data_IF_391534977809
#
_entry.id   IF_391534977809
#
_cell.length_a   1.000
_cell.length_b   1.000
_cell.length_c   1.000
_cell.angle_alpha   90.00
_cell.angle_beta   90.00
_cell.angle_gamma   90.00
#
_symmetry.space_group_name_H-M   'P 1'
#
loop_
_entity.id
_entity.type
_entity.pdbx_description
1 polymer ?
#
# COMPACT_ATOMS: atom_id res chain seq x y z
N UNK A 1 30.06 8.16 -90.53
CA UNK A 1 29.85 6.88 -90.18
C UNK A 1 30.02 7.18 -88.10
N UNK A 2 29.04 6.00 -87.39
CA UNK A 2 29.47 6.35 -86.60
C UNK A 2 30.08 5.97 -85.16
N UNK A 3 30.00 5.46 -83.68
CA UNK A 3 28.76 5.55 -82.40
C UNK A 3 28.99 6.52 -81.75
N UNK A 4 28.04 7.07 -80.82
CA UNK A 4 26.67 6.75 -80.07
C UNK A 4 26.94 6.18 -78.49
N UNK A 5 26.33 6.39 -77.63
CA UNK A 5 25.89 6.40 -76.50
C UNK A 5 26.70 6.55 -74.80
N UNK A 6 25.81 7.61 -74.57
CA UNK A 6 25.11 7.93 -72.57
C UNK A 6 25.89 7.55 -71.52
N UNK A 7 26.02 8.26 -70.82
CA UNK A 7 26.62 7.84 -69.51
C UNK A 7 26.20 9.41 -68.45
N UNK A 8 24.61 8.96 -67.21
CA UNK A 8 24.56 9.96 -66.74
C UNK A 8 24.92 9.24 -65.35
N UNK A 9 25.41 10.49 -64.79
CA UNK A 9 26.54 10.04 -63.37
C UNK A 9 26.54 11.37 -62.48
N UNK A 10 24.99 11.14 -61.29
CA UNK A 10 24.91 11.62 -60.83
C UNK A 10 26.07 11.90 -59.18
N UNK A 11 26.82 12.90 -58.80
CA UNK A 11 27.59 12.82 -57.50
C UNK A 11 26.90 13.29 -56.57
N UNK A 12 26.04 13.52 -55.46
CA UNK A 12 25.65 13.13 -54.17
C UNK A 12 25.79 14.59 -53.76
N UNK A 13 24.62 14.74 -53.38
CA UNK A 13 24.52 15.59 -52.02
C UNK A 13 24.91 14.94 -50.52
N UNK A 14 25.83 15.00 -49.90
CA UNK A 14 26.34 14.66 -48.69
C UNK A 14 25.50 15.66 -47.62
N UNK A 15 24.23 15.94 -47.28
CA UNK A 15 23.97 16.45 -46.10
C UNK A 15 23.95 15.17 -44.90
N UNK A 16 24.84 15.10 -44.48
CA UNK A 16 25.10 14.42 -43.49
C UNK A 16 24.54 14.88 -42.21
N UNK A 17 23.13 15.05 -41.70
CA UNK A 17 22.78 15.45 -40.46
C UNK A 17 23.69 14.64 -39.24
N UNK A 18 23.82 15.57 -38.66
CA UNK A 18 24.22 15.29 -37.49
C UNK A 18 23.43 15.57 -35.98
N UNK A 19 22.86 14.24 -35.90
CA UNK A 19 21.52 14.12 -35.25
C UNK A 19 22.21 14.01 -33.87
N UNK A 20 21.67 14.88 -33.64
CA UNK A 20 21.82 15.65 -31.80
C UNK A 20 20.75 14.45 -31.17
N UNK A 21 21.22 13.58 -30.71
CA UNK A 21 20.15 12.90 -30.06
C UNK A 21 21.15 13.33 -28.10
N UNK A 22 19.24 14.33 -27.84
CA UNK A 22 19.09 14.46 -26.92
C UNK A 22 18.47 13.19 -25.91
N UNK A 23 19.47 12.37 -25.62
CA UNK A 23 19.41 11.48 -24.57
C UNK A 23 18.41 12.13 -23.30
N UNK A 24 17.11 12.44 -23.14
CA UNK A 24 16.72 12.53 -21.78
C UNK A 24 16.74 11.96 -20.84
N UNK A 25 17.74 11.96 -20.23
CA UNK A 25 18.33 11.23 -19.07
C UNK A 25 16.29 11.58 -18.51
N UNK A 26 15.97 9.79 -18.34
CA UNK A 26 14.64 9.43 -17.57
C UNK A 26 15.42 9.70 -15.97
N UNK A 27 14.84 10.56 -15.54
CA UNK A 27 14.73 11.19 -14.03
C UNK A 27 14.37 10.17 -13.36
N UNK A 28 15.02 9.35 -12.79
CA UNK A 28 14.69 8.48 -11.86
C UNK A 28 14.14 8.89 -10.86
N UNK A 29 12.61 7.68 -10.60
CA UNK A 29 11.88 8.65 -10.15
C UNK A 29 12.02 8.80 -8.76
N UNK A 30 12.21 9.99 -8.09
CA UNK A 30 12.48 9.92 -6.85
C UNK A 30 11.38 9.67 -5.91
N UNK A 31 12.35 8.60 -4.62
CA UNK A 31 11.64 8.31 -3.62
C UNK A 31 10.70 9.32 -2.87
N UNK A 32 9.58 9.14 -2.80
CA UNK A 32 8.68 10.02 -2.75
C UNK A 32 7.62 9.21 -2.28
N UNK A 33 6.41 9.89 -1.44
CA UNK A 33 5.12 9.43 -1.47
C UNK A 33 4.11 9.33 -2.13
N UNK A 34 4.15 9.89 -3.58
CA UNK A 34 3.53 9.48 -5.07
C UNK A 34 3.99 8.73 -5.49
N UNK A 35 5.61 8.29 -5.47
CA UNK A 35 6.09 7.20 -5.98
C UNK A 35 5.63 5.83 -5.21
N UNK A 36 5.63 6.16 -3.85
CA UNK A 36 4.85 4.61 -3.52
C UNK A 36 3.28 4.45 -3.87
N UNK A 37 2.86 5.63 -3.75
CA UNK A 37 1.30 5.30 -4.02
C UNK A 37 0.91 4.54 -5.67
N UNK A 38 1.54 5.21 -6.35
CA UNK A 38 2.07 4.97 -7.42
C UNK A 38 2.14 3.07 -7.99
N UNK A 39 3.01 2.78 -7.38
CA UNK A 39 3.49 1.28 -7.45
C UNK A 39 2.23 0.62 -6.38
N UNK A 40 1.50 1.01 -5.36
CA UNK A 40 0.60 0.24 -5.02
C UNK A 40 -1.06 0.38 -5.66
N UNK A 41 -1.27 1.55 -6.79
CA UNK A 41 -2.35 1.58 -7.44
C UNK A 41 -1.98 0.63 -8.49
N UNK A 42 -0.57 0.76 -9.25
CA UNK A 42 -0.46 -0.49 -10.52
C UNK A 42 -0.21 -1.99 -10.35
N UNK A 43 -0.84 -1.89 -8.90
CA UNK A 43 -1.11 -4.19 -8.63
C UNK A 43 -2.76 -4.64 -8.32
N UNK A 44 -2.51 -5.90 -8.77
CA UNK A 44 -3.90 -6.33 -8.99
C UNK A 44 -3.78 -7.41 -7.51
N UNK A 45 -4.84 -8.03 -7.29
CA UNK A 45 -4.82 -9.21 -5.88
C UNK A 45 -3.76 -9.36 -5.04
N UNK A 46 -3.97 -8.93 -4.11
CA UNK A 46 -2.97 -9.28 -3.17
C UNK A 46 -2.56 -10.35 -1.94
N UNK A 47 -2.22 -11.25 -1.61
CA UNK A 47 -2.34 -12.23 -0.48
C UNK A 47 -1.08 -12.29 0.59
N UNK A 48 -1.25 -12.42 1.87
CA UNK A 48 -0.18 -12.45 2.65
C UNK A 48 -0.84 -13.55 4.06
N UNK A 49 0.34 -14.12 4.63
CA UNK A 49 -0.50 -14.60 5.76
C UNK A 49 0.01 -13.20 7.14
N UNK A 50 -0.71 -13.19 8.26
CA UNK A 50 -0.10 -12.71 8.76
C UNK A 50 0.03 -13.35 10.67
N UNK A 51 1.24 -12.52 11.64
CA UNK A 51 1.14 -12.60 13.19
C UNK A 51 0.75 -11.06 13.57
N UNK A 52 -0.31 -11.12 14.47
CA UNK A 52 -0.67 -9.97 15.18
C UNK A 52 -0.84 -9.88 16.89
N UNK A 53 0.17 -9.11 17.39
CA UNK A 53 0.62 -9.30 18.85
C UNK A 53 -0.01 -8.24 19.36
N UNK A 54 -1.06 -7.98 20.46
CA UNK A 54 -1.59 -7.15 20.94
C UNK A 54 -0.89 -6.78 22.23
N UNK A 55 -0.26 -6.00 22.68
CA UNK A 55 0.09 -5.46 24.29
C UNK A 55 -0.93 -4.84 24.45
N UNK A 56 -1.99 -5.40 25.63
CA UNK A 56 -2.96 -3.78 26.49
C UNK A 56 -2.65 -3.91 27.41
N UNK A 57 -2.23 -2.73 28.10
CA UNK A 57 -2.12 -2.35 29.24
C UNK A 57 -2.53 -2.84 30.59
N UNK A 58 -4.01 -3.67 30.19
CA UNK A 58 -4.73 -4.19 31.17
C UNK A 58 -4.32 -5.93 31.31
N UNK A 59 -3.54 -6.28 30.53
CA UNK A 59 -3.39 -7.72 30.60
C UNK A 59 -1.68 -8.44 31.13
N UNK A 60 -1.65 -9.26 31.71
CA UNK A 60 -0.29 -9.60 31.81
C UNK A 60 0.65 -10.27 30.84
N UNK A 61 0.41 -10.68 30.13
CA UNK A 61 0.40 -11.49 28.28
C UNK A 61 0.13 -11.13 27.04
N UNK A 62 0.65 -10.56 26.39
CA UNK A 62 0.28 -10.38 25.28
C UNK A 62 -1.31 -11.43 24.32
N UNK A 63 -1.98 -10.90 23.62
CA UNK A 63 -2.92 -11.99 22.96
C UNK A 63 -1.82 -11.69 21.83
N UNK A 64 -1.83 -13.16 21.07
CA UNK A 64 -1.18 -13.14 19.84
C UNK A 64 -2.77 -14.12 18.86
N UNK A 65 -2.79 -13.50 17.60
CA UNK A 65 -3.35 -14.09 16.76
C UNK A 65 -2.67 -14.38 15.53
N UNK A 66 -3.26 -15.40 14.11
CA UNK A 66 -2.75 -15.35 13.49
C UNK A 66 -4.17 -15.48 11.96
N UNK A 67 -3.55 -15.21 10.74
CA UNK A 67 -4.26 -16.28 9.50
C UNK A 67 -4.30 -15.21 8.44
N UNK A 68 -4.80 -14.87 7.43
CA UNK A 68 -4.63 -14.55 6.08
C UNK A 68 -5.39 -13.29 6.06
N UNK A 69 -4.95 -12.58 5.08
CA UNK A 69 -5.26 -11.54 4.55
C UNK A 69 -5.21 -11.26 3.00
N UNK A 70 -6.35 -11.41 2.28
CA UNK A 70 -6.62 -11.06 1.52
C UNK A 70 -7.42 -9.52 0.64
N UNK A 71 -6.22 -8.58 -0.60
CA UNK A 71 -7.01 -7.45 -0.75
C UNK A 71 -7.11 -7.62 -2.24
N UNK A 72 -8.66 -7.11 -2.56
CA UNK A 72 -9.02 -7.20 -4.35
C UNK A 72 -8.94 -5.88 -4.43
N UNK A 73 -8.77 -4.94 -5.11
CA UNK A 73 -8.61 -3.73 -5.61
C UNK A 73 -10.37 -3.61 -6.23
N UNK A 74 -10.74 -2.37 -6.54
CA UNK A 74 -10.23 -1.20 -5.70
C UNK A 74 -10.15 -1.19 -3.99
N UNK A 75 -10.88 -1.92 -3.48
CA UNK A 75 -11.37 -1.24 -1.59
C UNK A 75 -11.91 -2.59 -0.87
N UNK A 76 -11.30 -3.62 -1.57
CA UNK A 76 -12.18 -4.70 -0.84
C UNK A 76 -11.02 -5.78 0.09
N UNK A 77 -11.08 -5.77 1.08
CA UNK A 77 -10.07 -6.62 2.37
C UNK A 77 -10.84 -7.24 3.18
N UNK A 78 -10.38 -8.66 2.90
CA UNK A 78 -10.59 -9.62 4.27
C UNK A 78 -9.29 -10.54 4.75
N UNK A 79 -9.74 -10.34 6.04
CA UNK A 79 -9.20 -10.50 7.41
C UNK A 79 -9.64 -11.60 7.41
N UNK A 80 -8.85 -13.03 7.95
CA UNK A 80 -9.39 -14.55 7.80
C UNK A 80 -8.39 -14.76 9.04
N UNK A 81 -9.25 -15.20 10.06
CA UNK A 81 -8.63 -15.33 11.65
C UNK A 81 -8.66 -16.85 11.63
N UNK A 82 -7.40 -17.57 11.76
CA UNK A 82 -6.92 -19.15 12.41
C UNK A 82 -7.51 -19.44 13.60
N UNK A 83 -7.92 -20.86 14.06
CA UNK A 83 -8.16 -21.48 15.23
C UNK A 83 -7.41 -20.77 16.37
N UNK A 84 -8.06 -20.61 17.47
CA UNK A 84 -9.02 -20.47 17.88
C UNK A 84 -10.55 -19.88 17.30
N UNK A 85 -10.21 -18.48 16.93
CA UNK A 85 -10.68 -17.51 16.93
C UNK A 85 -11.67 -17.84 15.56
N UNK A 86 -11.47 -18.35 14.11
CA UNK A 86 -12.62 -19.04 13.23
C UNK A 86 -13.62 -18.02 12.70
N UNK A 87 -12.65 -16.71 12.63
CA UNK A 87 -14.01 -15.46 12.58
C UNK A 87 -13.23 -14.26 10.52
N UNK A 88 -13.81 -14.28 10.48
CA UNK A 88 -13.77 -13.67 9.10
C UNK A 88 -14.39 -12.04 9.17
N UNK A 89 -13.49 -11.22 8.82
CA UNK A 89 -13.51 -9.94 8.65
C UNK A 89 -13.53 -9.48 7.17
N UNK A 90 -14.59 -8.68 6.49
CA UNK A 90 -14.37 -7.96 5.19
C UNK A 90 -14.67 -6.81 5.49
N UNK A 91 -14.00 -5.60 4.97
CA UNK A 91 -13.97 -4.62 4.69
C UNK A 91 -14.32 -3.89 3.20
N UNK A 92 -15.49 -3.73 2.66
CA UNK A 92 -15.66 -2.76 1.10
C UNK A 92 -16.42 -1.48 1.52
N UNK A 93 -16.21 -0.46 0.72
CA UNK A 93 -16.33 0.49 0.98
C UNK A 93 -16.58 1.32 2.56
N UNK A 94 -17.49 1.37 2.89
CA UNK A 94 -17.70 1.80 4.55
C UNK A 94 -18.24 0.55 5.54
N UNK A 95 -18.31 -0.68 4.81
CA UNK A 95 -19.09 -1.77 5.41
C UNK A 95 -18.17 -2.31 6.00
N UNK A 96 -17.65 -3.04 7.41
CA UNK A 96 -17.34 -4.33 7.90
C UNK A 96 -18.84 -5.59 8.06
N UNK A 97 -18.36 -6.54 7.43
CA UNK A 97 -19.11 -7.39 7.15
C UNK A 97 -17.86 -8.11 8.50
N UNK A 98 -18.81 -9.20 9.36
CA UNK A 98 -18.10 -10.09 10.39
C UNK A 98 -18.95 -11.20 10.39
N UNK A 99 -17.90 -12.02 10.06
CA UNK A 99 -18.50 -13.98 10.18
C UNK A 99 -17.62 -14.42 11.66
N UNK A 100 -18.53 -15.28 12.63
CA UNK A 100 -18.41 -15.75 13.32
C UNK A 100 -19.34 -16.35 14.16
N UNK A 101 -18.63 -17.85 14.14
CA UNK A 101 -19.92 -18.62 14.93
C UNK A 101 -21.61 -19.36 14.50
N UNK A 102 -20.88 -18.69 12.95
CA UNK A 102 -22.27 -19.26 12.25
C UNK A 102 -23.65 -18.00 12.23
N UNK A 103 -22.96 -16.62 12.85
CA UNK A 103 -23.47 -15.65 12.71
C UNK A 103 -22.59 -14.38 11.38
N UNK A 104 -23.37 -14.01 10.91
CA UNK A 104 -23.23 -12.36 10.51
C UNK A 104 -23.92 -11.27 11.04
N UNK A 105 -23.07 -10.08 10.98
CA UNK A 105 -23.16 -8.89 10.90
C UNK A 105 -22.07 -7.98 10.36
N UNK A 106 -22.78 -6.83 10.36
CA UNK A 106 -22.79 -5.53 9.25
C UNK A 106 -22.43 -4.79 10.55
N UNK A 107 -21.58 -3.75 10.05
CA UNK A 107 -21.22 -2.39 10.54
C UNK A 107 -20.59 -1.56 9.94
N UNK A 108 -20.71 0.05 10.07
CA UNK A 108 -20.43 0.74 9.94
C UNK A 108 -19.12 1.21 10.13
N UNK A 109 -17.84 1.40 9.02
CA UNK A 109 -16.83 1.94 9.68
C UNK A 109 -16.69 2.96 10.49
N UNK A 110 -17.31 4.00 10.16
CA UNK A 110 -17.52 5.57 11.26
C UNK A 110 -18.06 5.33 12.71
N UNK A 111 -18.73 4.23 12.80
CA UNK A 111 -18.92 3.75 14.55
C UNK A 111 -18.05 3.29 14.90
N UNK A 112 -16.78 2.76 14.53
CA UNK A 112 -15.69 2.01 15.49
C UNK A 112 -14.22 2.83 14.77
N UNK A 113 -14.02 3.56 15.53
CA UNK A 113 -13.13 4.56 14.80
C UNK A 113 -11.17 4.03 14.95
N UNK A 114 -11.51 2.63 15.29
CA UNK A 114 -9.80 1.85 15.20
C UNK A 114 -10.29 0.89 13.87
N UNK A 115 -11.44 0.82 13.79
CA UNK A 115 -11.38 0.06 11.85
C UNK A 115 -11.61 1.15 11.19
N UNK A 116 -12.06 2.40 11.27
CA UNK A 116 -11.40 3.42 10.31
C UNK A 116 -10.23 3.67 10.02
N UNK A 117 -9.29 3.88 10.99
CA UNK A 117 -8.18 4.14 11.08
C UNK A 117 -7.18 3.17 10.24
N UNK A 118 -7.20 2.05 10.59
CA UNK A 118 -7.04 1.01 9.84
C UNK A 118 -7.47 0.81 8.10
N UNK A 119 -8.62 1.43 7.94
CA UNK A 119 -9.15 1.48 6.24
C UNK A 119 -8.49 2.81 5.88
N UNK A 120 -8.55 3.71 6.46
CA UNK A 120 -8.01 5.12 5.91
C UNK A 120 -6.16 4.74 5.51
N UNK A 121 -6.02 4.38 6.51
CA UNK A 121 -4.42 3.61 6.16
C UNK A 121 -3.98 2.68 5.20
N UNK A 122 -3.54 1.11 6.35
CA UNK A 122 -3.19 0.06 5.25
C UNK A 122 -4.43 -0.18 4.17
N UNK A 123 -5.66 0.23 3.87
CA UNK A 123 -6.50 -0.27 2.98
C UNK A 123 -5.70 1.19 1.75
N UNK A 124 -5.71 2.25 2.30
CA UNK A 124 -4.91 3.39 1.31
C UNK A 124 -3.85 3.03 0.71
N UNK A 125 -3.10 2.63 1.56
CA UNK A 125 -1.10 1.97 0.95
C UNK A 125 -1.71 0.91 0.27
N UNK A 126 -2.55 0.14 0.24
CA UNK A 126 -2.58 -0.99 -0.21
C UNK A 126 -3.33 -1.18 -2.14
N UNK A 127 -4.28 0.21 -1.92
CA UNK A 127 -5.28 0.62 -2.92
C UNK A 127 -4.26 2.19 -3.73
N UNK A 128 -3.70 2.65 -2.91
CA UNK A 128 -3.12 3.74 -3.51
C UNK A 128 -3.44 5.16 -3.51
N UNK A 129 -4.54 5.14 -2.64
CA UNK A 129 -5.48 6.48 -2.11
C UNK A 129 -4.58 7.42 -1.79
N UNK A 130 -3.92 7.81 -1.84
CA UNK A 130 -3.10 8.93 -1.23
C UNK A 130 -4.17 9.98 -0.85
N UNK A 131 -5.48 10.34 -1.23
CA UNK A 131 -6.25 11.41 -0.82
C UNK A 131 -7.05 10.91 0.28
N UNK A 132 -7.73 9.90 0.60
CA UNK A 132 -8.13 9.06 1.60
C UNK A 132 -6.82 9.48 2.87
N UNK A 133 -6.26 8.65 2.61
CA UNK A 133 -4.66 8.84 3.22
C UNK A 133 -4.53 9.81 3.86
N UNK A 134 -3.95 11.30 3.37
CA UNK A 134 -3.96 13.05 3.38
C UNK A 134 -5.51 13.31 4.25
N UNK A 135 -6.43 12.50 3.95
CA UNK A 135 -7.72 13.38 4.43
C UNK A 135 -7.44 12.85 5.63
N UNK A 136 -7.25 12.02 6.42
CA UNK A 136 -7.49 11.38 7.85
C UNK A 136 -5.97 11.65 8.83
N UNK A 137 -5.11 11.32 8.03
CA UNK A 137 -3.40 11.60 8.55
C UNK A 137 -2.39 12.49 8.15
N UNK A 138 -1.30 12.52 8.87
CA UNK A 138 -0.59 13.75 8.19
C UNK A 138 0.54 12.30 8.00
N UNK A 139 0.99 12.30 6.68
CA UNK A 139 1.97 10.90 6.29
C UNK A 139 3.68 11.73 6.12
N UNK A 140 4.65 11.05 6.72
CA UNK A 140 5.83 11.20 6.65
C UNK A 140 6.34 9.76 6.54
N UNK A 141 7.26 9.62 4.94
CA UNK A 141 7.77 8.69 4.54
C UNK A 141 9.00 8.98 4.78
N UNK A 142 10.22 7.69 5.28
CA UNK A 142 11.35 7.48 5.57
C UNK A 142 11.99 6.52 5.14
N UNK A 143 13.01 6.41 4.73
CA UNK A 143 13.98 5.38 4.15
C UNK A 143 13.85 5.06 2.63
N UNK A 144 14.05 4.02 1.69
CA UNK A 144 13.70 4.29 0.51
C UNK A 144 13.07 3.30 -0.37
N UNK A 145 13.66 2.69 -1.49
CA UNK A 145 12.64 1.49 -2.37
C UNK A 145 12.77 0.26 -1.43
N UNK A 146 14.09 -0.13 -0.83
CA UNK A 146 13.97 -1.59 -0.62
C UNK A 146 13.90 -0.96 1.06
N UNK A 147 13.64 -0.08 1.44
CA UNK A 147 13.51 -0.21 3.13
C UNK A 147 12.68 1.00 3.72
N UNK A 148 11.57 1.25 3.32
CA UNK A 148 10.67 2.72 4.08
C UNK A 148 9.88 2.06 4.69
N UNK A 149 9.91 3.38 5.88
CA UNK A 149 8.38 3.44 6.90
C UNK A 149 7.68 5.23 6.79
N UNK A 150 6.95 4.05 6.90
CA UNK A 150 5.21 5.89 6.41
C UNK A 150 4.94 5.67 7.85
N UNK A 151 4.94 6.86 8.36
CA UNK A 151 4.57 7.10 9.57
C UNK A 151 2.76 7.89 9.56
N UNK A 152 2.48 8.15 10.40
CA UNK A 152 0.84 8.15 10.25
C UNK A 152 0.40 8.90 11.29
N UNK A 153 0.11 10.48 11.96
CA UNK A 153 -0.32 10.60 12.92
C UNK A 153 -1.64 11.25 12.46
N UNK A 154 -2.50 10.96 13.22
CA UNK A 154 -4.46 11.48 13.06
C UNK A 154 -4.29 13.17 12.81
N UNK A 155 -4.94 13.70 11.71
CA UNK A 155 -5.04 15.24 12.11
C UNK A 155 -6.51 15.63 12.84
N UNK A 156 -7.35 14.69 13.15
CA UNK A 156 -8.79 15.15 14.00
C UNK A 156 -8.09 14.28 15.12
N UNK A 157 -8.77 15.24 16.28
CA UNK A 157 -9.30 14.99 17.79
C UNK A 157 -9.74 13.65 18.15
N UNK A 158 -10.91 13.33 17.19
CA UNK A 158 -11.75 11.99 17.45
C UNK A 158 -10.91 10.59 17.07
N UNK A 159 -10.25 11.00 15.83
CA UNK A 159 -9.32 9.55 15.50
C UNK A 159 -7.95 9.91 16.61
N UNK A 160 -7.46 10.88 17.26
CA UNK A 160 -6.26 11.17 18.08
C UNK A 160 -6.31 10.92 19.41
N UNK A 161 -7.79 10.58 19.76
CA UNK A 161 -8.46 10.16 20.59
C UNK A 161 -8.26 8.60 21.49
N UNK A 162 -8.44 7.96 20.42
CA UNK A 162 -7.71 6.51 20.00
C UNK A 162 -6.71 6.32 19.23
N UNK A 163 -6.36 7.04 18.36
CA UNK A 163 -5.03 6.64 17.55
C UNK A 163 -3.51 7.05 18.09
N UNK A 164 -2.70 6.82 18.59
CA UNK A 164 -1.85 8.01 18.67
C UNK A 164 -0.28 8.09 17.67
N UNK A 165 -0.17 6.97 16.88
CA UNK A 165 0.24 6.77 15.82
C UNK A 165 -0.23 5.32 14.82
N UNK A 166 0.01 5.65 13.71
CA UNK A 166 0.14 4.38 12.78
C UNK A 166 1.71 4.45 12.00
N UNK A 167 2.42 3.18 12.26
CA UNK A 167 3.55 2.76 11.63
C UNK A 167 3.44 1.80 10.16
N UNK A 168 3.82 1.87 9.28
CA UNK A 168 3.80 1.01 8.02
C UNK A 168 4.96 1.30 7.78
N UNK A 169 5.62 -0.59 7.93
CA UNK A 169 6.97 -0.40 7.05
C UNK A 169 6.72 -1.62 5.99
N UNK A 170 8.05 -1.64 4.90
CA UNK A 170 8.24 -2.61 4.24
C UNK A 170 9.46 -2.14 2.94
N UNK A 171 9.61 -2.67 1.68
CA UNK A 171 9.67 -2.59 0.57
C UNK A 171 8.74 -2.50 -0.48
N UNK A 172 9.28 -1.11 -1.55
CA UNK A 172 8.22 -0.93 -2.32
C UNK A 172 7.06 -2.06 -3.04
N UNK A 173 6.91 -3.21 -3.15
CA UNK A 173 5.92 -3.84 -3.33
C UNK A 173 5.57 -4.79 -2.17
N UNK A 174 6.22 -4.67 -0.82
CA UNK A 174 5.47 -5.69 0.00
C UNK A 174 5.50 -4.76 1.70
N UNK A 175 4.51 -4.82 1.77
CA UNK A 175 4.48 -4.49 3.77
C UNK A 175 4.44 -5.65 4.19
N UNK A 176 5.54 -5.60 4.99
CA UNK A 176 6.23 -6.33 5.91
C UNK A 176 5.66 -6.32 7.46
N UNK A 177 4.85 -4.90 7.69
CA UNK A 177 4.59 -4.53 8.99
C UNK A 177 3.33 -3.38 9.06
N UNK A 178 2.99 -3.59 10.05
CA UNK A 178 1.54 -2.33 10.26
C UNK A 178 2.12 -2.32 11.73
N UNK A 179 2.33 -1.17 12.44
CA UNK A 179 1.77 -1.12 13.71
C UNK A 179 0.95 -0.17 14.21
N UNK A 180 -0.11 -0.38 14.99
CA UNK A 180 -0.90 0.74 15.88
C UNK A 180 -0.18 1.30 17.45
N UNK A 181 -0.51 2.33 17.56
CA UNK A 181 -0.10 3.06 19.22
C UNK A 181 -1.18 3.43 19.47
N UNK A 182 -2.18 3.35 20.50
CA UNK A 182 -3.50 3.32 21.13
C UNK A 182 -2.82 4.75 21.74
N UNK A 183 -3.89 5.87 22.08
CA UNK A 183 -3.83 6.30 23.22
C UNK A 183 -3.73 6.43 24.57
N UNK A 184 -4.19 5.13 24.88
CA UNK A 184 -3.90 4.21 26.19
C UNK A 184 -2.51 4.04 26.27
N UNK A 185 -1.48 3.70 25.45
CA UNK A 185 -0.51 2.77 25.70
C UNK A 185 -0.41 1.77 24.74
N UNK A 186 -1.41 1.26 24.41
CA UNK A 186 -1.72 -0.16 23.70
C UNK A 186 -1.17 -0.15 22.45
N UNK A 187 -0.42 -1.38 21.96
CA UNK A 187 0.16 -1.77 20.74
C UNK A 187 -0.53 -2.86 20.04
N UNK A 188 -0.97 -2.74 18.64
CA UNK A 188 -1.20 -3.60 18.13
C UNK A 188 0.02 -4.02 16.66
N UNK A 189 0.70 -4.82 16.78
CA UNK A 189 2.12 -5.25 15.85
C UNK A 189 1.69 -6.50 14.86
N UNK A 190 0.99 -6.06 13.85
CA UNK A 190 0.79 -6.94 12.51
C UNK A 190 2.33 -7.34 11.98
N UNK A 191 2.71 -8.25 11.45
CA UNK A 191 3.78 -8.76 11.07
C UNK A 191 3.21 -9.90 10.02
N UNK A 192 3.46 -8.85 8.63
CA UNK A 192 2.85 -9.75 7.34
C UNK A 192 3.78 -10.31 6.21
N UNK A 193 3.76 -11.72 5.73
CA UNK A 193 4.55 -12.87 5.14
C UNK A 193 3.72 -12.85 3.69
N UNK A 194 4.60 -12.82 2.52
CA UNK A 194 3.93 -13.31 1.54
C UNK A 194 3.29 -14.86 1.39
N UNK A 195 2.29 -15.12 0.96
CA UNK A 195 1.82 -16.31 0.41
C UNK A 195 2.87 -16.33 -0.62
N UNK A 196 3.79 -16.93 -0.88
CA UNK A 196 4.62 -17.36 -1.89
C UNK A 196 3.73 -18.33 -3.37
N UNK A 197 4.06 -18.25 -4.50
CA UNK A 197 3.40 -18.61 -5.56
C UNK A 197 3.97 -20.48 -5.45
#
# INVERSE_FOLDING_TARGET
MPLNRYGIGSLSLILLLFSLSLTAAADEPHWSLDYLMDQWQASGERQARFTETRQLALLDQPIEQQGTLLFQPPDRLVRTLAPPSNAKYEIEGNRLTLWRNQQQQVVLLDNIPELLAFSASFRSVLSGDRETLERYFSPELTGNRDAWSLNLIPKEAALGSKIKRIEITGTVLQIERYLVIESNGDQIITQLMPIGE
#
